data_IF_018344333751
#
_entry.id   IF_018344333751
#
_cell.length_a   1.000
_cell.length_b   1.000
_cell.length_c   1.000
_cell.angle_alpha   90.00
_cell.angle_beta   90.00
_cell.angle_gamma   90.00
#
_symmetry.space_group_name_H-M   'P 1'
#
loop_
_entity.id
_entity.type
_entity.pdbx_description
1 polymer ?
#
# COMPACT_ATOMS: atom_id res chain seq x y z
N UNK A 1 -20.66 -5.05 -2.95
CA UNK A 1 -19.61 -5.38 -2.36
C UNK A 1 -18.16 -5.54 -2.70
N UNK A 2 -16.84 -4.74 -2.50
CA UNK A 2 -15.98 -5.22 -3.20
C UNK A 2 -14.35 -5.90 -2.30
N UNK A 3 -13.91 -6.80 -3.12
CA UNK A 3 -12.74 -7.77 -1.87
C UNK A 3 -12.15 -8.08 -3.00
N UNK A 4 -11.07 -8.46 -2.49
CA UNK A 4 -9.80 -9.40 -3.01
C UNK A 4 -9.60 -10.54 -2.20
N UNK A 5 -9.72 -11.53 -3.33
CA UNK A 5 -8.54 -13.09 -3.41
C UNK A 5 -7.56 -13.22 -3.57
N UNK A 6 -6.68 -13.35 -2.93
CA UNK A 6 -5.29 -13.83 -2.78
C UNK A 6 -4.69 -15.13 -2.84
N UNK A 7 -4.79 -16.01 -3.92
CA UNK A 7 -4.30 -17.36 -3.58
C UNK A 7 -2.97 -17.86 -3.47
N UNK A 8 -2.42 -17.86 -2.14
CA UNK A 8 -0.64 -18.50 -2.52
C UNK A 8 -0.90 -19.93 -2.45
N UNK A 9 0.43 -19.98 -3.47
CA UNK A 9 0.65 -21.56 -3.40
C UNK A 9 1.88 -22.05 -2.59
N UNK A 10 2.12 -22.89 -2.01
CA UNK A 10 2.25 -23.36 -1.35
C UNK A 10 2.95 -24.63 -1.51
N UNK A 11 2.97 -25.15 -3.15
CA UNK A 11 3.37 -26.66 -3.48
C UNK A 11 2.77 -27.83 -3.09
N UNK A 12 3.82 -28.48 -2.63
CA UNK A 12 2.74 -30.21 -2.35
C UNK A 12 2.05 -29.43 -0.67
N UNK A 13 1.68 -28.21 -0.09
CA UNK A 13 1.18 -28.27 1.38
C UNK A 13 0.02 -27.48 0.29
N UNK A 14 -0.59 -27.33 -0.88
CA UNK A 14 -1.40 -27.06 -1.20
C UNK A 14 -1.70 -25.27 -1.28
N UNK A 15 -3.03 -25.00 -1.75
CA UNK A 15 -3.19 -23.64 -2.18
C UNK A 15 -3.74 -22.80 -0.92
N UNK A 16 -3.64 -21.81 -0.59
CA UNK A 16 -4.48 -20.88 0.03
C UNK A 16 -5.23 -19.62 -0.23
N UNK A 17 -6.27 -20.27 0.10
CA UNK A 17 -7.17 -18.63 -0.57
C UNK A 17 -7.07 -17.22 0.87
N UNK A 18 -6.70 -16.33 0.51
CA UNK A 18 -6.58 -15.05 1.56
C UNK A 18 -7.86 -14.48 1.22
N UNK A 19 -9.40 -14.24 2.29
CA UNK A 19 -9.96 -13.56 1.44
C UNK A 19 -10.82 -12.54 2.83
N UNK A 20 -10.43 -11.12 2.92
CA UNK A 20 -10.47 -10.22 3.92
C UNK A 20 -11.28 -9.14 3.20
N UNK A 21 -12.67 -9.06 3.11
CA UNK A 21 -13.54 -7.96 2.97
C UNK A 21 -13.02 -6.51 3.17
N UNK A 22 -12.58 -6.47 4.31
CA UNK A 22 -11.63 -5.63 4.74
C UNK A 22 -10.84 -4.79 4.30
N UNK A 23 -10.34 -5.55 3.88
CA UNK A 23 -8.91 -4.65 3.18
C UNK A 23 -9.14 -4.38 1.75
N UNK A 24 -8.52 -3.14 1.44
CA UNK A 24 -7.89 -2.39 -0.08
C UNK A 24 -7.06 -2.76 -0.81
N UNK A 25 -7.47 -2.55 -2.20
CA UNK A 25 -6.21 -2.55 -3.22
C UNK A 25 -4.86 -2.35 -2.58
N UNK A 26 -5.04 -1.32 -2.35
CA UNK A 26 -3.37 -0.50 -1.05
C UNK A 26 -3.48 -1.33 -0.07
N UNK A 27 -3.72 -1.95 0.75
CA UNK A 27 -3.75 -2.92 1.50
C UNK A 27 -2.80 -4.22 1.12
N UNK A 28 -3.49 -4.94 0.15
CA UNK A 28 -3.25 -5.83 -0.75
C UNK A 28 -2.08 -5.15 -1.42
N UNK A 29 -1.33 -4.63 -1.93
CA UNK A 29 -0.22 -3.85 -2.57
C UNK A 29 0.57 -3.67 -1.48
N UNK A 30 0.49 -3.17 -0.19
CA UNK A 30 1.22 -3.00 0.93
C UNK A 30 1.69 -4.42 1.26
N UNK A 31 0.66 -5.63 1.77
CA UNK A 31 1.43 -6.67 1.98
C UNK A 31 2.53 -7.89 1.16
N UNK A 32 2.11 -7.48 -0.43
CA UNK A 32 2.75 -7.86 -1.20
C UNK A 32 4.19 -7.10 -1.10
N UNK A 33 4.01 -6.10 -1.41
CA UNK A 33 5.57 -5.42 -1.34
C UNK A 33 6.11 -5.59 -0.30
N UNK A 34 5.89 -5.67 1.39
CA UNK A 34 6.22 -6.24 2.80
C UNK A 34 6.88 -7.43 2.32
N UNK A 35 6.40 -7.96 1.82
CA UNK A 35 6.90 -9.61 1.24
C UNK A 35 5.85 -10.81 2.48
N UNK A 36 4.77 -10.06 2.95
CA UNK A 36 3.60 -11.02 3.62
C UNK A 36 3.18 -12.06 2.84
N UNK A 37 2.52 -11.45 1.32
CA UNK A 37 1.99 -11.96 0.69
C UNK A 37 3.25 -12.92 -0.19
N UNK A 38 3.76 -13.72 -0.19
CA UNK A 38 4.23 -14.59 -1.49
C UNK A 38 4.08 -15.85 -2.24
N UNK A 39 4.59 -16.37 -3.03
CA UNK A 39 4.05 -17.43 -4.11
C UNK A 39 2.69 -17.09 -4.27
N UNK A 40 2.34 -15.96 -5.07
CA UNK A 40 1.40 -15.83 -5.96
C UNK A 40 0.95 -16.02 -6.62
N UNK A 41 -0.49 -17.10 -6.90
CA UNK A 41 -0.75 -17.99 -8.23
C UNK A 41 -1.94 -16.89 -8.86
N UNK A 42 -2.97 -16.14 -8.30
CA UNK A 42 -3.41 -15.19 -9.10
C UNK A 42 -4.44 -14.11 -7.47
N UNK A 43 -4.42 -12.91 -8.18
CA UNK A 43 -5.36 -12.50 -7.52
C UNK A 43 -6.71 -11.73 -8.24
N UNK A 44 -7.66 -12.27 -7.56
CA UNK A 44 -8.86 -12.17 -8.02
C UNK A 44 -9.99 -10.84 -7.41
N UNK A 45 -10.21 -9.52 -8.18
CA UNK A 45 -11.29 -8.68 -7.25
C UNK A 45 -12.49 -8.72 -8.10
N UNK A 46 -13.23 -8.88 -6.92
CA UNK A 46 -14.71 -9.37 -6.66
C UNK A 46 -15.34 -8.43 -6.31
N UNK A 47 -16.09 -7.70 -7.38
CA UNK A 47 -17.60 -6.60 -7.44
C UNK A 47 -18.62 -7.04 -7.65
N UNK A 48 -19.63 -6.96 -6.84
CA UNK A 48 -20.47 -7.44 -6.43
C UNK A 48 -21.20 -9.07 -7.45
N UNK A 49 -21.70 -8.93 -8.97
CA UNK A 49 -21.06 -10.60 -9.48
C UNK A 49 -20.41 -10.46 -10.42
N UNK A 50 -19.06 -9.57 -10.71
CA UNK A 50 -18.51 -9.89 -11.31
C UNK A 50 -16.41 -10.19 -10.90
N UNK A 51 -15.80 -11.00 -11.35
CA UNK A 51 -15.01 -11.79 -11.07
C UNK A 51 -13.99 -11.01 -12.31
N UNK A 52 -12.57 -10.04 -11.66
CA UNK A 52 -12.08 -10.08 -12.42
C UNK A 52 -10.30 -10.03 -11.99
N UNK A 53 -9.53 -10.54 -12.89
CA UNK A 53 -8.15 -11.18 -12.80
C UNK A 53 -7.41 -9.83 -12.76
N UNK A 54 -6.46 -9.16 -11.83
CA UNK A 54 -6.39 -8.16 -11.51
C UNK A 54 -4.75 -8.51 -11.10
N UNK A 55 -4.27 -9.57 -11.13
CA UNK A 55 -2.98 -9.84 -10.64
C UNK A 55 -1.83 -9.23 -11.67
N UNK A 56 -1.32 -9.12 -12.72
CA UNK A 56 -0.66 -8.44 -13.28
C UNK A 56 -0.23 -6.68 -12.93
N UNK A 57 -1.79 -6.07 -12.51
CA UNK A 57 -1.89 -4.70 -12.38
C UNK A 57 -1.38 -4.78 -11.28
N UNK A 58 -1.93 -5.35 -9.69
CA UNK A 58 -1.28 -5.31 -8.62
C UNK A 58 0.02 -5.80 -7.77
N UNK A 59 0.64 -6.66 -9.25
CA UNK A 59 2.34 -6.84 -8.89
C UNK A 59 2.81 -6.02 -9.85
N UNK A 60 2.67 -5.69 -10.35
CA UNK A 60 3.33 -3.96 -11.13
C UNK A 60 3.00 -2.90 -9.85
N UNK A 61 2.19 -2.22 -9.75
CA UNK A 61 2.26 -1.72 -8.41
C UNK A 61 2.96 -1.82 -7.34
N UNK A 62 3.19 -3.21 -6.46
CA UNK A 62 3.55 -3.60 -5.92
C UNK A 62 5.19 -3.14 -5.99
N UNK A 63 5.62 -3.93 -7.10
CA UNK A 63 6.83 -4.07 -7.71
C UNK A 63 7.57 -2.04 -7.63
N UNK A 64 6.99 -0.91 -7.67
CA UNK A 64 7.13 0.17 -7.75
C UNK A 64 7.39 0.71 -5.91
N UNK A 65 9.14 1.08 -6.36
CA UNK A 65 9.45 1.76 -5.25
C UNK A 65 8.66 2.36 -3.81
N UNK A 66 8.75 2.06 -2.68
CA UNK A 66 7.87 2.59 -1.55
C UNK A 66 8.51 3.95 -1.70
N UNK A 67 8.17 5.21 -1.78
CA UNK A 67 8.79 6.86 -1.61
C UNK A 67 7.96 6.64 -0.22
N UNK A 68 9.11 6.51 1.12
CA UNK A 68 8.70 6.99 2.55
C UNK A 68 7.93 8.62 2.25
N UNK A 69 6.93 8.75 3.15
CA UNK A 69 6.00 10.12 3.17
C UNK A 69 7.47 10.44 3.57
N UNK A 70 7.43 11.80 3.01
CA UNK A 70 8.30 12.88 3.15
C UNK A 70 8.05 13.52 4.69
N UNK A 71 9.19 13.24 5.62
CA UNK A 71 9.29 13.22 7.17
C UNK A 71 9.08 15.41 6.82
N UNK A 72 8.19 15.59 7.69
CA UNK A 72 8.26 16.80 7.60
C UNK A 72 8.99 17.31 8.61
N UNK A 73 10.12 18.01 8.61
CA UNK A 73 11.05 18.67 9.10
C UNK A 73 10.46 20.08 10.31
N UNK A 74 10.07 18.97 10.82
CA UNK A 74 9.41 20.39 12.38
C UNK A 74 10.38 21.18 12.49
N UNK A 75 11.70 21.26 12.42
CA UNK A 75 12.72 22.03 12.80
C UNK A 75 12.94 23.17 11.98
N UNK A 76 13.08 22.51 10.38
CA UNK A 76 12.61 23.56 9.32
C UNK A 76 11.10 25.18 9.75
N UNK A 77 9.84 23.78 10.37
CA UNK A 77 9.03 24.59 10.25
C UNK A 77 9.14 25.48 11.86
N UNK A 78 10.11 25.36 12.71
CA UNK A 78 9.88 26.25 14.08
C UNK A 78 11.13 27.28 13.54
N UNK A 79 12.26 26.70 12.75
CA UNK A 79 13.30 28.22 11.96
C UNK A 79 12.63 29.24 11.15
N UNK A 80 11.88 28.36 10.64
CA UNK A 80 11.43 29.71 9.67
C UNK A 80 10.07 30.55 10.49
N UNK A 81 9.12 30.04 11.57
CA UNK A 81 8.41 30.66 11.98
C UNK A 81 9.22 31.63 13.00
N UNK A 82 10.27 31.04 13.83
CA UNK A 82 11.42 32.15 14.31
C UNK A 82 12.03 33.39 13.86
N UNK A 83 11.98 32.85 11.81
CA UNK A 83 12.87 34.11 11.33
C UNK A 83 12.01 34.89 11.24
N UNK A 84 10.75 34.38 10.81
CA UNK A 84 9.09 35.32 10.41
C UNK A 84 9.43 36.47 11.60
N UNK A 85 9.32 36.08 12.79
CA UNK A 85 8.38 36.64 13.77
C UNK A 85 9.86 37.79 14.07
N UNK A 86 11.18 37.46 13.65
CA UNK A 86 12.53 38.54 14.07
C UNK A 86 12.42 39.49 12.30
N UNK A 87 11.20 39.86 11.36
CA UNK A 87 11.09 40.41 10.39
C UNK A 87 10.61 41.12 11.02
N UNK A 88 9.53 41.40 12.11
CA UNK A 88 8.50 42.41 12.58
C UNK A 88 8.93 42.81 13.20
N UNK A 89 10.30 42.64 14.17
CA UNK A 89 10.74 43.62 15.05
C UNK A 89 11.28 44.94 14.71
N UNK A 90 10.65 46.07 14.83
CA UNK A 90 11.15 47.47 14.53
C UNK A 90 12.48 47.66 15.24
N UNK A 91 13.21 47.62 14.51
CA UNK A 91 14.76 48.51 14.53
C UNK A 91 14.65 49.87 15.46
#
# INVERSE_FOLDING_TARGET
MQYFVVMIDYGRRGREAIVDPEITRREVVSRIASGEYRNISFIHEIVESSVEDVTDAILAEAALPQIPPEDVDLQAIRFDHARDLRKHERT
#
